data_IF_284102717368
#
_entry.id   IF_284102717368
#
_cell.length_a   1.000
_cell.length_b   1.000
_cell.length_c   1.000
_cell.angle_alpha   90.00
_cell.angle_beta   90.00
_cell.angle_gamma   90.00
#
_symmetry.space_group_name_H-M   'P 1'
#
loop_
_entity.id
_entity.type
_entity.pdbx_description
1 polymer ?
#
# COMPACT_ATOMS: atom_id res chain seq x y z
N UNK A 1 20.15 -81.60 -13.97
CA UNK A 1 20.25 -80.16 -13.26
C UNK A 1 19.56 -79.26 -13.89
N UNK A 2 18.48 -78.72 -13.88
CA UNK A 2 17.90 -77.81 -14.57
C UNK A 2 18.33 -76.36 -13.97
N UNK A 3 18.53 -75.14 -14.16
CA UNK A 3 18.39 -74.09 -14.04
C UNK A 3 17.28 -72.96 -14.13
N UNK A 4 16.95 -72.65 -13.39
CA UNK A 4 15.96 -71.99 -12.73
C UNK A 4 16.23 -70.42 -13.34
N UNK A 5 15.61 -69.49 -14.18
CA UNK A 5 15.81 -67.98 -14.55
C UNK A 5 15.51 -66.92 -13.73
N UNK A 6 16.31 -66.48 -12.74
CA UNK A 6 15.82 -65.53 -12.01
C UNK A 6 15.31 -64.10 -12.43
N UNK A 7 13.39 -63.82 -12.45
CA UNK A 7 12.72 -63.02 -13.01
C UNK A 7 13.26 -61.75 -12.14
N UNK A 8 13.91 -60.72 -12.67
CA UNK A 8 14.25 -59.31 -12.47
C UNK A 8 13.12 -58.88 -12.76
N UNK A 9 12.40 -58.37 -11.18
CA UNK A 9 11.36 -57.68 -11.02
C UNK A 9 12.27 -55.80 -11.10
N UNK A 10 11.66 -55.40 -12.06
CA UNK A 10 12.45 -54.03 -11.99
C UNK A 10 10.64 -53.19 -11.83
N UNK A 11 11.03 -52.94 -10.64
CA UNK A 11 9.85 -51.83 -9.29
C UNK A 11 10.34 -50.33 -10.54
N UNK A 12 8.99 -50.15 -11.16
CA UNK A 12 8.80 -48.95 -12.50
C UNK A 12 8.57 -47.89 -10.33
N UNK A 13 9.38 -47.18 -10.06
CA UNK A 13 9.35 -46.30 -9.15
C UNK A 13 8.15 -45.26 -9.73
N UNK A 14 7.29 -44.53 -10.08
CA UNK A 14 6.74 -43.46 -10.67
C UNK A 14 6.81 -42.57 -9.30
N UNK A 15 7.89 -41.64 -9.99
CA UNK A 15 8.22 -40.43 -8.95
C UNK A 15 7.31 -39.41 -9.54
N UNK A 16 5.59 -39.44 -8.96
CA UNK A 16 5.19 -38.41 -9.30
C UNK A 16 5.90 -37.14 -8.56
N UNK A 17 6.35 -36.85 -8.46
CA UNK A 17 6.65 -35.24 -8.35
C UNK A 17 5.16 -34.33 -8.18
N UNK A 18 5.29 -34.26 -7.24
CA UNK A 18 3.88 -33.38 -6.31
C UNK A 18 4.71 -32.31 -6.60
N UNK A 19 4.49 -31.54 -7.27
CA UNK A 19 4.83 -29.66 -7.40
C UNK A 19 3.80 -29.50 -6.43
N UNK A 20 4.00 -29.50 -5.21
CA UNK A 20 3.49 -28.68 -4.05
C UNK A 20 4.04 -27.26 -4.27
N UNK A 21 2.87 -26.08 -5.43
CA UNK A 21 3.33 -24.89 -5.48
C UNK A 21 2.65 -24.56 -4.35
N UNK A 22 3.44 -24.02 -3.40
CA UNK A 22 3.28 -23.75 -2.25
C UNK A 22 3.37 -22.12 -2.96
N UNK A 23 1.21 -21.97 -2.86
CA UNK A 23 0.92 -20.61 -2.74
C UNK A 23 1.66 -20.04 -2.42
N UNK A 24 2.42 -19.09 -2.47
CA UNK A 24 3.05 -17.91 -1.82
C UNK A 24 2.53 -16.64 -1.27
N UNK A 25 1.97 -16.98 0.03
CA UNK A 25 1.08 -15.67 0.35
C UNK A 25 1.46 -14.54 0.32
N UNK A 26 0.71 -14.20 -1.02
CA UNK A 26 0.90 -12.34 -1.23
C UNK A 26 0.73 -11.95 -0.10
N UNK A 27 1.71 -10.96 0.09
CA UNK A 27 1.82 -9.74 1.05
C UNK A 27 0.85 -8.61 0.90
N UNK A 28 0.31 -8.37 1.64
CA UNK A 28 -0.93 -7.52 1.18
C UNK A 28 -1.30 -5.99 2.78
N UNK A 29 -0.48 -4.84 1.88
CA UNK A 29 -0.54 -3.91 2.98
C UNK A 29 -2.08 -3.19 2.53
N UNK A 30 -2.27 -2.40 3.69
CA UNK A 30 -3.75 -1.67 3.65
C UNK A 30 -3.62 -0.40 3.91
N UNK A 31 -4.12 0.44 3.24
CA UNK A 31 -4.37 2.05 3.92
C UNK A 31 -5.59 2.11 4.47
N UNK A 32 -5.30 2.48 5.89
CA UNK A 32 -6.35 2.71 6.82
C UNK A 32 -6.58 4.20 7.07
N UNK A 33 -7.78 5.30 6.28
CA UNK A 33 -7.98 6.29 7.23
C UNK A 33 -9.13 6.21 8.03
N UNK A 34 -8.76 7.15 9.54
CA UNK A 34 -9.24 7.01 10.56
C UNK A 34 -10.92 7.04 10.24
N UNK A 35 -11.52 8.02 9.39
CA UNK A 35 -12.37 8.78 8.89
C UNK A 35 -13.16 7.81 8.81
N UNK A 36 -12.48 6.40 7.72
CA UNK A 36 -13.69 5.21 7.39
C UNK A 36 -14.02 4.11 8.25
N UNK A 37 -12.68 4.06 9.21
CA UNK A 37 -13.08 3.30 10.25
C UNK A 37 -13.78 3.43 11.22
N UNK A 38 -13.91 5.03 11.63
CA UNK A 38 -15.12 5.53 12.39
C UNK A 38 -16.30 5.26 11.58
N UNK A 39 -16.54 5.37 10.38
CA UNK A 39 -17.72 5.19 9.58
C UNK A 39 -18.34 3.61 9.63
N UNK A 40 -17.75 3.30 10.32
CA UNK A 40 -17.75 0.99 10.01
C UNK A 40 -17.55 1.18 8.68
N UNK A 41 -16.95 1.98 7.39
CA UNK A 41 -16.39 1.15 6.45
C UNK A 41 -15.13 0.84 6.02
N UNK A 42 -14.51 0.45 7.34
CA UNK A 42 -13.30 -0.95 6.86
C UNK A 42 -14.12 -1.88 7.68
N UNK A 43 -13.74 -3.36 7.07
CA UNK A 43 -14.31 -4.45 7.88
C UNK A 43 -12.79 -4.72 8.47
N UNK A 44 -13.48 -5.45 10.08
CA UNK A 44 -12.72 -6.23 10.46
C UNK A 44 -11.78 -6.89 10.19
N UNK A 45 -12.52 -7.90 9.32
CA UNK A 45 -12.28 -8.97 8.73
C UNK A 45 -10.87 -8.79 8.07
N UNK A 46 -11.13 -7.53 6.83
CA UNK A 46 -9.84 -6.93 5.60
C UNK A 46 -9.16 -6.31 6.91
N UNK A 47 -9.10 -5.99 8.14
CA UNK A 47 -8.05 -5.21 9.10
C UNK A 47 -7.30 -6.86 9.10
N UNK A 48 -7.56 -7.56 9.39
CA UNK A 48 -7.33 -9.08 10.54
C UNK A 48 -6.10 -9.63 9.58
N UNK A 49 -6.82 -9.54 7.72
CA UNK A 49 -6.49 -9.70 6.61
C UNK A 49 -5.08 -10.01 6.34
N UNK A 50 -4.76 -8.78 6.27
CA UNK A 50 -3.58 -7.68 6.12
C UNK A 50 -2.17 -7.94 7.17
N UNK A 51 -1.38 -7.76 6.40
CA UNK A 51 -0.11 -8.07 7.03
C UNK A 51 0.97 -6.84 7.27
N UNK A 52 0.18 -5.47 7.13
CA UNK A 52 0.46 -4.51 6.83
C UNK A 52 -0.97 -3.33 7.25
N UNK A 53 -0.79 -2.53 8.02
CA UNK A 53 -1.51 -1.35 8.30
C UNK A 53 -1.01 -0.04 8.24
N UNK A 54 -1.44 0.81 7.33
CA UNK A 54 -0.96 2.09 7.79
C UNK A 54 -1.75 3.10 7.76
N UNK A 55 -1.59 3.99 8.92
CA UNK A 55 -2.95 4.90 9.15
C UNK A 55 -2.27 5.87 8.45
N UNK A 56 -3.57 6.50 7.67
CA UNK A 56 -3.51 7.90 7.36
C UNK A 56 -4.18 9.08 8.18
N UNK A 57 -3.48 10.42 8.32
CA UNK A 57 -2.42 10.50 7.52
C UNK A 57 -1.61 11.25 8.59
N UNK A 58 -0.25 11.24 8.57
CA UNK A 58 0.58 12.31 9.05
C UNK A 58 0.69 13.67 8.18
N UNK A 59 1.02 14.87 8.63
CA UNK A 59 1.31 15.41 7.38
C UNK A 59 2.67 16.63 7.73
N UNK A 60 3.52 16.82 6.63
CA UNK A 60 5.02 17.05 7.28
C UNK A 60 4.67 18.45 7.19
N UNK A 61 5.31 19.17 7.34
CA UNK A 61 5.36 20.90 7.90
C UNK A 61 6.67 21.24 6.74
N UNK A 62 6.61 22.76 6.54
CA UNK A 62 7.83 23.14 5.95
C UNK A 62 9.07 22.99 6.97
N UNK A 63 8.62 22.75 7.98
CA UNK A 63 10.23 23.06 9.33
C UNK A 63 10.76 21.85 9.83
N UNK A 64 9.70 20.52 9.15
CA UNK A 64 9.85 19.28 9.55
C UNK A 64 8.97 19.23 10.45
N UNK A 65 8.71 20.07 10.91
CA UNK A 65 7.27 19.40 12.26
C UNK A 65 6.11 18.81 11.77
N UNK A 66 5.15 17.84 12.76
CA UNK A 66 4.15 17.08 12.66
C UNK A 66 2.90 17.88 12.85
N UNK A 67 1.85 17.73 11.44
CA UNK A 67 0.69 17.81 11.72
C UNK A 67 -0.22 16.50 11.78
N UNK A 68 -1.38 16.16 12.34
CA UNK A 68 -2.19 14.84 11.95
C UNK A 68 -3.53 15.15 11.68
N UNK A 69 -3.92 14.39 10.86
CA UNK A 69 -5.08 14.29 10.21
C UNK A 69 -5.76 13.42 11.59
N UNK A 70 -7.12 14.20 12.53
CA UNK A 70 -7.99 13.20 13.70
C UNK A 70 -8.59 12.86 12.72
N UNK A 71 -8.94 11.34 13.23
CA UNK A 71 -10.07 10.90 12.91
C UNK A 71 -11.63 11.76 13.25
N UNK A 72 -11.91 12.26 12.37
CA UNK A 72 -13.81 13.27 12.72
C UNK A 72 -14.11 12.15 13.77
N UNK A 73 -14.78 12.46 14.79
CA UNK A 73 -16.10 11.40 15.02
C UNK A 73 -17.34 11.27 14.88
N UNK A 74 -17.42 11.10 13.35
CA UNK A 74 -18.39 10.81 12.97
C UNK A 74 -19.75 9.58 13.48
N UNK A 75 -20.38 10.15 13.31
CA UNK A 75 -21.25 8.50 14.21
C UNK A 75 -20.90 7.21 13.84
N UNK A 76 -20.30 6.70 15.17
CA UNK A 76 -19.95 4.94 14.57
C UNK A 76 -18.74 5.36 15.75
N UNK A 77 -17.59 4.69 15.78
CA UNK A 77 -16.54 4.18 17.00
C UNK A 77 -16.22 5.08 18.03
N UNK A 78 -16.37 6.42 17.88
CA UNK A 78 -16.55 7.41 18.43
C UNK A 78 -14.72 7.50 18.54
N UNK A 79 -14.09 7.15 17.91
CA UNK A 79 -12.66 7.49 18.26
C UNK A 79 -12.43 8.97 17.38
N UNK A 80 -11.73 10.08 18.45
CA UNK A 80 -11.50 11.67 17.83
C UNK A 80 -10.19 11.94 17.63
N UNK A 81 -9.48 10.92 18.28
CA UNK A 81 -7.63 11.41 18.49
C UNK A 81 -6.71 10.16 17.49
N UNK A 82 -5.69 10.74 17.50
CA UNK A 82 -4.81 9.65 16.89
C UNK A 82 -4.17 8.99 17.44
N UNK A 83 -4.13 8.93 18.87
CA UNK A 83 -3.21 7.98 19.33
C UNK A 83 -4.95 6.62 19.75
N UNK A 84 -6.14 7.30 19.97
CA UNK A 84 -7.54 6.58 20.00
C UNK A 84 -7.45 5.50 18.85
N UNK A 85 -7.26 6.05 17.38
CA UNK A 85 -7.28 5.42 16.38
C UNK A 85 -6.40 4.37 16.33
N UNK A 86 -5.13 4.22 16.59
CA UNK A 86 -3.41 3.41 17.08
C UNK A 86 -4.29 2.54 17.92
N UNK A 87 -4.74 3.10 18.93
CA UNK A 87 -4.76 1.77 20.31
C UNK A 87 -6.51 0.60 19.49
N UNK A 88 -7.46 1.39 19.06
CA UNK A 88 -8.54 1.09 18.89
C UNK A 88 -8.02 -0.44 17.32
N UNK A 89 -7.53 0.14 16.23
CA UNK A 89 -6.61 -0.53 15.59
C UNK A 89 -6.00 -1.96 15.78
N UNK A 90 -4.99 -1.44 16.89
CA UNK A 90 -4.41 -2.29 17.42
C UNK A 90 -5.29 -3.39 18.40
N UNK A 91 -6.09 -3.06 18.93
CA UNK A 91 -7.27 -3.94 19.83
C UNK A 91 -7.85 -5.15 18.29
N UNK A 92 -8.25 -4.35 17.73
CA UNK A 92 -9.01 -5.23 16.44
C UNK A 92 -8.67 -6.15 15.78
N UNK A 93 -6.75 -5.87 15.82
CA UNK A 93 -5.70 -6.62 15.06
C UNK A 93 -4.97 -7.63 15.89
N UNK A 94 -5.11 -8.04 17.00
CA UNK A 94 -4.69 -8.44 18.12
C UNK A 94 -5.04 -10.16 17.96
N UNK A 95 -3.75 -10.99 18.17
CA UNK A 95 -3.49 -11.94 17.96
C UNK A 95 -3.10 -12.33 16.54
N UNK A 96 -3.19 -11.43 15.37
CA UNK A 96 -2.50 -11.60 14.04
C UNK A 96 -0.87 -11.34 13.80
N UNK A 97 -0.50 -10.95 13.07
CA UNK A 97 1.03 -10.69 12.45
C UNK A 97 0.79 -9.38 11.96
N UNK A 98 -0.25 -8.98 11.45
CA UNK A 98 -0.26 -7.63 11.14
C UNK A 98 0.17 -6.53 11.81
N UNK A 99 1.57 -5.73 10.94
CA UNK A 99 2.20 -4.48 11.69
C UNK A 99 1.30 -3.28 11.28
N UNK A 100 1.39 -2.58 12.21
CA UNK A 100 0.74 -1.00 12.25
C UNK A 100 1.54 0.40 12.21
N UNK A 101 1.32 0.56 11.26
CA UNK A 101 2.34 2.21 10.60
C UNK A 101 1.34 2.65 10.52
N UNK A 102 2.41 4.38 10.51
CA UNK A 102 2.05 5.60 9.91
C UNK A 102 2.18 5.96 8.52
N UNK A 103 1.25 6.25 7.80
CA UNK A 103 1.74 7.09 6.25
C UNK A 103 1.85 8.13 6.72
N UNK A 104 2.78 9.41 5.96
CA UNK A 104 3.04 10.41 5.48
C UNK A 104 2.36 11.01 4.19
N UNK A 105 1.17 11.46 4.18
CA UNK A 105 0.94 12.38 3.16
C UNK A 105 0.29 13.46 2.91
N UNK A 106 0.17 14.10 1.70
CA UNK A 106 -0.55 15.69 1.80
C UNK A 106 0.61 16.73 2.75
N UNK A 107 0.10 17.40 2.80
CA UNK A 107 1.31 19.12 3.76
C UNK A 107 2.46 19.56 2.78
N UNK A 108 2.99 20.02 3.38
CA UNK A 108 4.44 20.68 2.46
C UNK A 108 5.57 20.21 2.23
N UNK A 109 5.53 18.91 1.45
CA UNK A 109 6.59 18.35 1.09
C UNK A 109 7.46 19.06 0.14
N UNK A 110 7.32 19.74 -0.63
CA UNK A 110 8.19 20.21 -1.21
C UNK A 110 9.22 20.92 -0.65
N UNK A 111 8.30 21.83 -0.23
CA UNK A 111 9.64 22.97 1.01
C UNK A 111 9.78 21.84 2.13
N UNK A 112 9.76 20.92 2.66
CA UNK A 112 10.25 20.32 3.67
C UNK A 112 11.18 19.08 2.87
N UNK A 113 11.32 18.79 1.79
CA UNK A 113 12.29 18.11 1.23
C UNK A 113 13.64 18.88 0.52
N UNK A 114 13.13 20.03 0.26
CA UNK A 114 14.15 21.03 -0.05
C UNK A 114 15.35 21.22 1.02
N UNK A 115 14.61 21.54 2.32
CA UNK A 115 15.78 21.86 3.13
C UNK A 115 15.88 20.57 4.09
N UNK A 116 17.63 20.62 4.46
CA UNK A 116 18.35 19.91 5.02
C UNK A 116 18.06 19.54 6.63
N UNK A 117 17.63 20.56 7.30
CA UNK A 117 17.35 21.22 8.71
C UNK A 117 15.77 20.27 8.81
N UNK A 118 15.28 20.82 7.98
CA UNK A 118 13.79 20.54 7.87
C UNK A 118 13.69 18.41 7.51
N UNK A 119 14.35 18.42 6.60
CA UNK A 119 14.17 16.87 6.65
C UNK A 119 15.19 15.88 7.67
N UNK A 120 15.47 16.69 8.49
CA UNK A 120 16.55 16.01 9.76
C UNK A 120 15.28 15.93 10.66
N UNK A 121 14.85 17.17 10.95
CA UNK A 121 13.78 17.78 12.39
C UNK A 121 12.72 16.88 12.00
N UNK A 122 11.93 16.60 10.17
CA UNK A 122 10.55 15.48 10.34
C UNK A 122 10.99 14.38 10.56
N UNK A 123 12.48 13.90 10.27
CA UNK A 123 12.73 12.46 10.50
C UNK A 123 12.49 11.82 11.98
N UNK A 124 13.43 12.94 12.81
CA UNK A 124 13.85 12.89 14.32
C UNK A 124 12.02 13.06 14.98
N UNK A 125 11.43 13.60 14.15
CA UNK A 125 9.74 13.99 15.01
C UNK A 125 9.33 12.59 14.46
N UNK A 126 8.89 12.16 13.69
CA UNK A 126 8.79 10.09 13.13
C UNK A 126 8.85 9.41 14.27
N UNK A 127 10.54 9.44 13.95
CA UNK A 127 11.05 8.46 15.54
C UNK A 127 10.15 8.61 16.68
N UNK A 128 10.14 10.11 16.98
CA UNK A 128 9.64 10.04 18.14
C UNK A 128 8.25 9.35 18.36
N UNK A 129 7.30 9.78 16.85
CA UNK A 129 5.89 9.17 17.03
C UNK A 129 6.08 7.92 16.83
N UNK A 130 6.74 7.21 16.31
CA UNK A 130 6.93 5.63 16.22
C UNK A 130 7.25 5.06 17.66
N UNK A 131 8.44 5.80 18.44
CA UNK A 131 8.27 5.13 19.80
C UNK A 131 7.42 4.83 20.73
N UNK A 132 6.83 6.12 20.79
CA UNK A 132 5.76 6.61 22.05
C UNK A 132 4.37 6.27 21.20
N UNK A 133 4.13 5.75 20.25
CA UNK A 133 3.03 5.03 19.86
C UNK A 133 3.19 3.53 19.92
N UNK A 134 4.24 2.94 19.64
CA UNK A 134 5.18 2.04 19.67
C UNK A 134 4.42 1.28 18.16
N UNK A 135 4.87 2.16 17.32
CA UNK A 135 4.31 1.65 15.65
C UNK A 135 5.58 0.82 15.29
N UNK A 136 5.30 0.20 14.22
CA UNK A 136 5.90 -0.57 13.33
C UNK A 136 6.79 -0.05 12.23
N UNK A 137 6.70 1.11 12.14
CA UNK A 137 7.31 1.93 10.84
C UNK A 137 6.53 3.37 9.99
N UNK A 138 6.79 3.61 9.07
CA UNK A 138 6.79 5.09 8.58
C UNK A 138 6.52 4.61 6.88
N UNK A 139 5.50 4.77 6.32
CA UNK A 139 5.29 5.14 4.60
C UNK A 139 5.19 6.55 4.40
N UNK A 140 6.27 6.79 3.60
CA UNK A 140 6.16 7.91 2.83
C UNK A 140 5.97 8.47 1.40
N UNK A 141 4.41 9.02 1.28
CA UNK A 141 3.53 9.33 0.45
C UNK A 141 3.68 10.48 -0.08
N UNK A 142 4.89 11.22 -0.80
CA UNK A 142 4.95 12.37 -1.06
C UNK A 142 4.27 12.00 -2.47
N UNK A 143 3.21 13.13 -2.73
CA UNK A 143 1.69 13.15 -4.14
C UNK A 143 2.40 15.04 -4.53
N UNK A 144 2.98 15.16 -5.54
CA UNK A 144 4.26 14.43 -5.72
C UNK A 144 5.70 15.13 -6.36
N UNK A 145 6.41 14.50 -6.56
CA UNK A 145 7.84 14.77 -7.56
C UNK A 145 7.83 15.28 -8.65
N UNK A 146 7.85 16.60 -9.14
CA UNK A 146 7.62 16.86 -10.95
C UNK A 146 8.72 16.97 -11.32
N UNK A 147 10.14 17.26 -11.19
CA UNK A 147 11.58 17.43 -11.57
C UNK A 147 12.45 16.65 -11.38
N UNK A 148 13.57 17.06 -11.82
CA UNK A 148 14.65 16.26 -11.14
C UNK A 148 15.50 16.53 -9.76
N UNK A 149 15.18 18.08 -9.40
CA UNK A 149 15.75 18.84 -8.33
C UNK A 149 14.92 18.01 -6.91
N UNK A 150 13.55 17.63 -7.20
CA UNK A 150 12.04 17.61 -6.32
C UNK A 150 12.79 15.72 -5.88
N UNK A 151 12.66 15.34 -6.78
CA UNK A 151 13.58 13.62 -6.86
C UNK A 151 14.63 13.51 -6.20
N UNK A 152 15.67 14.42 -6.36
CA UNK A 152 16.92 14.51 -5.75
C UNK A 152 16.17 14.61 -4.59
N UNK A 153 15.89 16.11 -4.04
CA UNK A 153 15.20 16.00 -2.66
C UNK A 153 14.74 15.00 -2.07
N UNK A 154 13.49 14.51 -2.73
CA UNK A 154 12.90 13.60 -1.84
C UNK A 154 13.91 11.99 -1.33
N UNK A 155 14.55 11.59 -2.57
CA UNK A 155 15.69 10.83 -2.21
C UNK A 155 16.54 10.92 -0.89
N UNK A 156 16.97 12.73 -0.74
CA UNK A 156 17.69 12.68 0.20
C UNK A 156 16.62 12.72 1.63
N UNK A 157 15.91 12.84 1.50
CA UNK A 157 14.80 12.65 2.65
C UNK A 157 14.63 11.34 3.42
N UNK A 158 14.17 10.71 2.45
CA UNK A 158 14.38 8.96 2.31
C UNK A 158 15.50 8.61 3.51
N UNK A 159 16.42 8.98 2.31
CA UNK A 159 18.15 8.33 2.87
C UNK A 159 18.29 9.01 4.43
N UNK A 160 17.92 10.12 4.54
CA UNK A 160 17.92 11.06 6.00
C UNK A 160 16.61 10.16 7.08
N UNK A 161 15.69 9.62 7.06
CA UNK A 161 14.58 8.46 7.21
C UNK A 161 15.14 7.55 7.97
N UNK A 162 15.68 7.02 6.88
CA UNK A 162 16.48 5.36 6.89
C UNK A 162 17.93 5.62 7.78
N UNK A 163 19.01 6.73 7.94
CA UNK A 163 19.59 7.16 8.96
C UNK A 163 18.89 6.93 10.37
N UNK A 164 18.17 8.34 10.37
CA UNK A 164 17.31 8.20 12.03
C UNK A 164 16.86 7.28 12.40
N UNK A 165 16.05 6.09 11.49
CA UNK A 165 15.06 5.14 12.35
C UNK A 165 16.04 3.89 12.24
N UNK A 166 17.04 3.95 11.64
CA UNK A 166 17.78 2.20 11.69
C UNK A 166 17.23 1.56 10.60
N UNK A 167 17.48 0.18 11.13
CA UNK A 167 16.88 -1.37 10.40
C UNK A 167 15.82 -1.35 11.64
N UNK A 168 15.49 -0.84 12.45
CA UNK A 168 14.64 -1.60 13.66
C UNK A 168 12.85 -1.19 13.06
N UNK A 169 12.54 -0.25 11.96
CA UNK A 169 11.83 0.26 11.86
C UNK A 169 11.38 0.40 10.45
N UNK A 170 10.22 -0.14 9.68
CA UNK A 170 9.83 -0.57 8.46
C UNK A 170 9.75 0.52 7.71
N UNK A 171 10.35 1.04 6.76
CA UNK A 171 10.47 2.26 6.03
C UNK A 171 9.96 1.91 4.64
N UNK A 172 9.07 2.60 3.80
CA UNK A 172 8.19 2.35 2.53
C UNK A 172 7.91 3.41 2.20
N UNK A 173 7.49 3.81 0.60
CA UNK A 173 7.59 4.44 -0.33
C UNK A 173 6.25 4.41 -1.21
N UNK A 174 5.38 5.19 -1.05
CA UNK A 174 4.31 5.25 -1.90
C UNK A 174 4.88 6.33 -3.43
N UNK A 175 4.90 5.36 -4.29
CA UNK A 175 5.17 5.79 -5.78
C UNK A 175 4.47 5.75 -6.18
N UNK A 176 3.99 7.06 -7.51
CA UNK A 176 3.03 7.00 -8.63
C UNK A 176 3.33 6.68 -10.04
N UNK A 177 3.19 6.35 -11.50
CA UNK A 177 3.82 6.42 -12.30
C UNK A 177 3.91 7.14 -12.93
N UNK A 178 3.74 8.15 -12.85
CA UNK A 178 4.36 9.96 -13.28
C UNK A 178 5.14 10.44 -11.76
N UNK A 179 5.43 10.17 -11.04
CA UNK A 179 6.44 10.28 -10.23
C UNK A 179 6.65 9.76 -9.34
N UNK A 180 8.14 8.01 -9.98
CA UNK A 180 8.79 7.38 -9.17
C UNK A 180 10.50 7.57 -9.65
N UNK A 181 10.92 8.66 -9.96
CA UNK A 181 12.16 8.36 -10.27
C UNK A 181 12.88 8.82 -9.06
N UNK A 182 13.19 8.41 -7.75
CA UNK A 182 13.68 8.08 -6.69
C UNK A 182 15.27 7.95 -7.41
N UNK A 183 16.25 7.81 -6.00
CA UNK A 183 17.64 7.44 -6.38
C UNK A 183 17.49 6.45 -6.26
N UNK A 184 18.74 5.36 -6.68
CA UNK A 184 19.41 4.10 -6.57
C UNK A 184 18.86 3.77 -4.76
N UNK A 185 19.92 4.43 -4.38
CA UNK A 185 20.41 4.87 -2.94
C UNK A 185 19.11 4.63 -1.81
N UNK A 186 18.36 5.51 -2.36
CA UNK A 186 16.79 5.56 -1.77
C UNK A 186 16.25 4.08 -2.38
N UNK A 187 16.03 3.99 -3.35
CA UNK A 187 15.43 2.81 -3.68
C UNK A 187 15.88 1.46 -2.82
N UNK A 188 17.61 1.59 -2.49
CA UNK A 188 17.82 0.12 -1.47
C UNK A 188 17.87 0.64 -0.30
N UNK A 189 17.44 1.92 0.25
CA UNK A 189 17.23 2.06 1.75
C UNK A 189 15.68 1.70 2.19
N UNK A 190 14.55 1.48 1.16
CA UNK A 190 13.16 1.09 1.59
C UNK A 190 13.46 0.02 1.50
N UNK A 191 12.36 -0.51 2.74
CA UNK A 191 12.00 -2.30 2.64
C UNK A 191 11.02 -2.49 1.79
N UNK A 192 10.04 -1.95 1.10
CA UNK A 192 9.36 -1.87 -0.20
C UNK A 192 9.09 -0.61 -0.37
N UNK A 193 8.35 -0.59 -1.79
CA UNK A 193 7.75 0.87 -2.30
C UNK A 193 6.23 0.05 -2.82
N UNK A 194 5.41 1.08 -2.55
CA UNK A 194 3.95 0.98 -2.91
C UNK A 194 4.17 2.11 -4.57
N UNK A 195 3.13 0.94 -5.48
CA UNK A 195 2.98 1.51 -6.85
C UNK A 195 1.76 1.68 -7.22
N UNK A 196 1.25 3.31 -7.05
CA UNK A 196 -0.20 3.36 -6.60
C UNK A 196 -0.75 3.89 -8.80
N UNK A 197 -1.08 2.32 -9.22
CA UNK A 197 -0.99 2.31 -10.59
C UNK A 197 -2.83 2.14 -10.50
N UNK A 198 -3.35 3.48 -10.15
CA UNK A 198 -4.52 4.12 -10.23
C UNK A 198 -4.32 5.46 -10.24
N UNK A 199 -5.60 6.06 -10.59
CA UNK A 199 -5.78 7.83 -10.14
C UNK A 199 -7.53 7.79 -10.77
N UNK A 200 -7.11 9.61 -10.11
CA UNK A 200 -8.83 9.81 -10.56
C UNK A 200 -9.11 9.98 -12.58
N UNK A 201 -8.68 9.23 -13.13
CA UNK A 201 -8.30 9.24 -14.58
C UNK A 201 -9.32 7.84 -15.06
N UNK A 202 -10.42 7.70 -15.57
CA UNK A 202 -10.86 5.87 -15.90
C UNK A 202 -9.94 5.64 -16.78
N UNK A 203 -9.04 5.78 -17.34
CA UNK A 203 -7.95 5.56 -18.32
C UNK A 203 -7.01 4.91 -17.78
N UNK A 204 -6.45 4.82 -16.20
CA UNK A 204 -5.76 3.97 -15.05
C UNK A 204 -6.47 2.59 -14.63
N UNK A 205 -7.54 2.69 -15.29
CA UNK A 205 -8.36 1.30 -14.42
C UNK A 205 -8.09 -0.04 -15.49
N UNK A 206 -7.92 0.18 -17.11
CA UNK A 206 -8.05 -1.25 -17.76
C UNK A 206 -6.41 -1.79 -17.39
N UNK A 207 -6.76 -3.29 -16.87
CA UNK A 207 -5.47 -4.22 -16.78
C UNK A 207 -4.33 -3.73 -17.11
N UNK A 208 -4.20 -3.89 -18.51
CA UNK A 208 -3.13 -3.42 -19.52
C UNK A 208 -2.61 -2.23 -18.86
N UNK A 209 -3.18 -0.91 -18.96
CA UNK A 209 -2.62 -0.16 -18.34
C UNK A 209 -1.78 -0.22 -16.92
N UNK A 210 -2.20 -0.84 -15.82
CA UNK A 210 -1.89 -1.41 -14.69
C UNK A 210 -0.88 -2.50 -14.99
N UNK A 211 -0.36 -3.05 -15.98
CA UNK A 211 0.68 -3.98 -16.68
C UNK A 211 1.71 -3.43 -16.83
N UNK A 212 1.26 -2.13 -17.63
CA UNK A 212 2.37 -1.37 -18.11
C UNK A 212 3.32 -0.09 -17.38
N UNK A 213 2.08 0.16 -15.98
CA UNK A 213 3.03 0.37 -15.09
C UNK A 213 3.70 0.05 -13.85
N UNK A 214 3.72 -1.20 -13.74
CA UNK A 214 4.50 -2.01 -13.26
C UNK A 214 5.97 -2.21 -14.35
N UNK A 215 5.60 -2.56 -15.23
CA UNK A 215 7.03 -2.93 -16.43
C UNK A 215 7.87 -1.75 -16.39
N UNK A 216 7.10 -0.31 -16.25
CA UNK A 216 7.85 0.66 -16.60
C UNK A 216 8.60 0.65 -15.66
N UNK A 217 8.42 1.00 -14.45
CA UNK A 217 9.32 1.09 -12.83
C UNK A 217 10.24 0.00 -12.71
N UNK A 218 9.88 -1.44 -12.92
CA UNK A 218 10.78 -2.55 -13.16
C UNK A 218 12.10 -2.07 -14.27
N UNK A 219 11.46 -1.70 -15.75
CA UNK A 219 12.53 -1.27 -16.26
C UNK A 219 13.61 0.32 -15.75
N UNK A 220 13.19 1.02 -14.59
CA UNK A 220 13.79 2.28 -14.53
C UNK A 220 14.58 1.16 -13.39
N UNK A 221 14.41 0.37 -12.75
CA UNK A 221 15.40 -0.34 -11.80
C UNK A 221 14.68 -0.54 -10.77
N UNK A 222 13.53 -0.34 -10.17
CA UNK A 222 12.65 -0.96 -8.70
C UNK A 222 12.86 -2.29 -8.88
N UNK A 223 13.62 -3.34 -7.86
CA UNK A 223 13.10 -4.42 -7.49
C UNK A 223 12.08 -5.41 -7.74
N UNK A 224 11.89 -6.32 -8.29
CA UNK A 224 10.89 -6.83 -7.84
C UNK A 224 9.94 -7.27 -7.07
N UNK A 225 11.10 -7.59 -5.94
CA UNK A 225 11.19 -8.30 -4.76
C UNK A 225 10.61 -6.89 -3.51
N UNK A 226 10.86 -5.66 -3.93
CA UNK A 226 10.32 -4.49 -3.13
C UNK A 226 9.31 -3.96 -3.84
N UNK A 227 8.68 -4.66 -4.75
CA UNK A 227 7.69 -3.76 -5.55
C UNK A 227 6.17 -4.72 -4.52
N UNK A 228 5.44 -3.55 -4.34
CA UNK A 228 3.77 -3.47 -3.55
C UNK A 228 2.99 -2.89 -5.17
N UNK A 229 2.21 -3.71 -5.63
CA UNK A 229 1.56 -3.09 -6.61
C UNK A 229 0.38 -2.58 -5.86
N UNK A 230 -0.04 -1.55 -5.83
CA UNK A 230 -1.60 -0.51 -5.56
C UNK A 230 -2.93 -1.32 -6.29
N UNK A 231 -3.70 -1.03 -5.56
CA UNK A 231 -4.93 -1.36 -6.22
C UNK A 231 -6.01 -0.55 -5.65
N UNK A 232 -7.22 0.34 -6.00
CA UNK A 232 -7.88 1.24 -5.16
C UNK A 232 -9.11 0.43 -5.09
N UNK A 233 -9.60 0.88 -3.96
CA UNK A 233 -11.02 -0.20 -3.76
C UNK A 233 -12.19 1.26 -3.80
N UNK A 234 -12.00 2.39 -4.92
CA UNK A 234 -13.13 3.07 -5.63
C UNK A 234 -12.97 2.98 -7.28
N UNK A 235 -14.13 3.28 -7.44
CA UNK A 235 -14.28 3.49 -8.83
C UNK A 235 -14.34 5.46 -8.99
N UNK A 236 -14.07 5.54 -10.73
CA UNK A 236 -13.95 7.05 -11.01
C UNK A 236 -15.05 6.95 -12.09
N UNK A 237 -16.09 8.21 -12.65
CA UNK A 237 -16.83 8.55 -13.59
C UNK A 237 -16.21 7.64 -15.20
N UNK A 238 -16.92 7.31 -16.29
CA UNK A 238 -16.39 7.08 -17.11
C UNK A 238 -15.99 8.29 -18.16
N UNK A 239 -17.00 9.24 -17.59
CA UNK A 239 -17.02 10.34 -18.53
C UNK A 239 -15.81 11.08 -17.84
N UNK A 240 -14.57 11.38 -17.48
CA UNK A 240 -13.74 11.51 -16.94
C UNK A 240 -13.99 13.03 -16.28
N UNK A 241 -15.13 12.95 -15.66
CA UNK A 241 -15.67 14.14 -14.50
C UNK A 241 -15.48 14.28 -12.95
N UNK A 242 -14.20 12.75 -13.09
CA UNK A 242 -13.35 13.08 -12.13
C UNK A 242 -14.12 12.34 -10.77
N UNK A 243 -15.03 12.43 -10.59
CA UNK A 243 -16.06 11.65 -9.40
C UNK A 243 -15.33 10.35 -9.30
N UNK A 244 -15.53 9.95 -7.86
CA UNK A 244 -14.79 9.09 -7.26
C UNK A 244 -16.39 8.52 -6.38
N UNK A 245 -16.43 6.82 -6.45
CA UNK A 245 -17.29 6.60 -5.11
C UNK A 245 -16.38 5.00 -4.89
N UNK A 246 -16.66 5.21 -3.65
CA UNK A 246 -16.43 3.75 -2.75
C UNK A 246 -16.61 2.53 -3.71
N UNK A 247 -15.87 1.40 -3.55
CA UNK A 247 -16.50 0.25 -4.37
C UNK A 247 -17.48 -0.07 -3.34
N UNK A 248 -17.07 -0.13 -1.97
CA UNK A 248 -18.07 -0.43 -0.90
C UNK A 248 -19.27 -0.27 -1.35
N UNK A 249 -20.11 0.86 -2.12
CA UNK A 249 -21.14 1.69 -1.80
C UNK A 249 -21.83 0.52 -2.92
N UNK A 250 -20.57 0.35 -4.24
CA UNK A 250 -21.67 -0.96 -5.60
C UNK A 250 -21.85 -2.13 -4.60
N UNK A 251 -20.79 -2.56 -3.62
CA UNK A 251 -21.34 -4.25 -2.97
C UNK A 251 -22.36 -3.56 -2.03
N UNK A 252 -22.51 -3.17 -1.45
CA UNK A 252 -23.99 -2.51 -0.50
C UNK A 252 -25.11 -2.40 -0.99
N UNK A 253 -24.95 -2.11 -2.34
CA UNK A 253 -25.97 -1.71 -2.85
C UNK A 253 -26.60 -3.03 -4.18
N UNK A 254 -25.66 -3.93 -4.03
CA UNK A 254 -25.75 -5.10 -4.93
C UNK A 254 -25.89 -4.97 -6.30
N UNK A 255 -24.88 -3.79 -6.54
CA UNK A 255 -24.22 -3.63 -7.97
C UNK A 255 -23.35 -4.38 -8.70
N UNK A 256 -22.64 -5.23 -7.63
CA UNK A 256 -21.45 -6.07 -8.14
C UNK A 256 -22.12 -7.92 -7.69
N UNK A 257 -22.57 -8.35 -8.95
CA UNK A 257 -23.35 -9.69 -9.51
C UNK A 257 -21.98 -10.18 -9.84
N UNK A 258 -20.97 -10.35 -10.68
CA UNK A 258 -20.08 -11.15 -11.33
C UNK A 258 -18.37 -10.35 -10.55
N UNK A 259 -17.50 -11.63 -10.45
CA UNK A 259 -15.88 -11.13 -10.12
C UNK A 259 -15.51 -10.34 -11.25
N UNK A 260 -16.11 -10.51 -12.14
CA UNK A 260 -15.51 -9.71 -13.75
C UNK A 260 -16.13 -8.33 -13.84
N UNK A 261 -16.74 -8.11 -13.03
CA UNK A 261 -17.23 -6.77 -13.78
C UNK A 261 -16.20 -5.68 -13.09
N UNK A 262 -16.08 -4.66 -14.01
CA UNK A 262 -15.70 -3.91 -14.18
C UNK A 262 -15.68 -2.45 -14.44
N UNK A 263 -17.37 -2.40 -14.10
CA UNK A 263 -18.26 -1.23 -14.31
C UNK A 263 -19.46 -1.29 -13.70
N UNK A 264 -19.95 -0.14 -13.24
CA UNK A 264 -21.69 -0.17 -12.39
C UNK A 264 -22.04 1.30 -13.18
N UNK A 265 -23.86 1.32 -13.12
CA UNK A 265 -24.15 2.78 -13.59
C UNK A 265 -24.87 2.59 -12.05
N UNK A 266 -24.22 3.77 -11.18
CA UNK A 266 -24.66 4.17 -9.75
C UNK A 266 -25.28 5.91 -9.79
N UNK A 267 -26.20 6.02 -9.94
CA UNK A 267 -27.15 7.21 -9.02
C UNK A 267 -26.81 7.91 -10.78
N UNK A 268 -27.15 7.39 -11.65
CA UNK A 268 -27.29 8.23 -13.11
C UNK A 268 -25.92 7.91 -13.51
N UNK A 269 -24.98 7.74 -13.15
CA UNK A 269 -23.11 7.69 -13.37
C UNK A 269 -22.53 6.36 -13.74
N UNK A 270 -22.10 6.26 -14.54
CA UNK A 270 -21.07 5.08 -15.20
C UNK A 270 -19.71 5.36 -13.98
N UNK A 271 -19.56 4.02 -13.51
CA UNK A 271 -18.04 4.42 -12.78
C UNK A 271 -17.39 3.07 -13.19
N UNK A 272 -15.72 2.82 -13.77
CA UNK A 272 -14.89 1.91 -13.92
C UNK A 272 -14.14 1.70 -12.75
N UNK A 273 -13.77 0.90 -12.26
CA UNK A 273 -12.99 -0.01 -11.42
C UNK A 273 -12.42 -1.08 -12.03
N UNK A 274 -11.26 -1.72 -11.25
CA UNK A 274 -10.58 -3.02 -10.88
C UNK A 274 -11.30 -4.13 -10.53
N UNK A 275 -12.46 -4.64 -11.10
CA UNK A 275 -13.30 -5.79 -10.38
C UNK A 275 -12.33 -6.74 -10.18
N UNK A 276 -12.69 -7.84 -9.18
CA UNK A 276 -11.75 -8.92 -8.56
C UNK A 276 -11.02 -9.83 -9.21
N UNK A 277 -11.24 -10.00 -10.25
CA UNK A 277 -10.72 -11.07 -11.60
C UNK A 277 -9.85 -10.54 -12.03
N UNK A 278 -9.54 -8.65 -11.69
CA UNK A 278 -8.82 -7.80 -12.53
C UNK A 278 -7.30 -7.70 -10.73
N UNK A 279 -7.93 -8.04 -10.08
CA UNK A 279 -6.98 -7.92 -8.76
C UNK A 279 -5.90 -9.38 -8.64
N UNK A 280 -6.61 -10.15 -8.74
CA UNK A 280 -6.22 -11.86 -8.75
C UNK A 280 -4.71 -12.25 -9.73
#
# INVERSE_FOLDING_TARGET
>A
VMLIPRKIIFSLFLLVGVCLYAQQKSFVSSYVRGNFYNRGRVAIESLRASDDLILLNVHPNKDGSLSFENPRAFQGKGVTTWEGLIKSIRAEVKGTKAKVRIGASSGQWKAMVADETARTAFAKNIKKVLQQNKLDGIDLDFEWAENAKEYEDYSLAILKMREVLGDKYILSVSLHPVSYKISKEAIAAVDFISLQCYGPSPVRFPVEKYCSDIQMVLKYGIPKEKLVAGVPFYGVTKDNSKKTEAYFSFVQNGLITSPAENEVNYKGEVYVFDGQDNIR
#
